data_IF_058588475778
#
_entry.id   IF_058588475778
#
_cell.length_a   1.000
_cell.length_b   1.000
_cell.length_c   1.000
_cell.angle_alpha   90.00
_cell.angle_beta   90.00
_cell.angle_gamma   90.00
#
_symmetry.space_group_name_H-M   'P 1'
#
loop_
_entity.id
_entity.type
_entity.pdbx_description
1 polymer ?
#
# COMPACT_ATOMS: atom_id res chain seq x y z
N UNK A 1 9.21 -4.22 25.41
CA UNK A 1 8.68 -2.66 24.56
C UNK A 1 7.01 -3.48 24.22
N UNK A 2 5.83 -2.39 24.41
CA UNK A 2 4.64 -2.91 24.28
C UNK A 2 4.67 -2.35 23.10
N UNK A 3 4.17 -3.52 21.83
CA UNK A 3 4.05 -2.90 20.59
C UNK A 3 2.62 -2.36 20.52
N UNK A 4 2.36 -1.25 20.58
CA UNK A 4 1.13 -0.51 20.79
C UNK A 4 0.48 -1.04 19.20
N UNK A 5 -1.16 -1.76 19.37
CA UNK A 5 -1.82 -1.93 18.62
C UNK A 5 -2.21 -0.84 17.53
N UNK A 6 -2.12 -1.42 15.90
CA UNK A 6 -2.65 -0.06 15.08
C UNK A 6 -3.66 0.50 15.21
N UNK A 7 -4.00 1.53 16.48
CA UNK A 7 -5.73 1.58 16.04
C UNK A 7 -5.78 2.76 16.24
N UNK A 8 -4.64 4.05 16.42
CA UNK A 8 -5.41 5.59 16.52
C UNK A 8 -4.41 6.63 16.06
N UNK A 9 -3.59 5.83 14.68
CA UNK A 9 -3.15 6.96 13.67
C UNK A 9 -2.90 6.63 12.50
N UNK A 10 -3.35 7.12 11.60
CA UNK A 10 -3.06 7.42 10.35
C UNK A 10 -2.17 7.38 9.76
N UNK A 11 -0.79 6.77 9.99
CA UNK A 11 0.49 6.90 9.50
C UNK A 11 0.38 7.33 7.92
N UNK A 12 0.53 8.59 7.01
CA UNK A 12 0.48 8.68 5.65
C UNK A 12 1.71 9.79 5.77
N UNK A 13 2.08 9.60 4.34
CA UNK A 13 3.23 10.82 3.90
C UNK A 13 2.99 10.30 2.26
N UNK A 14 3.56 11.87 2.12
CA UNK A 14 3.26 12.11 0.58
C UNK A 14 4.46 12.33 0.02
N UNK A 15 5.47 11.38 -0.66
CA UNK A 15 6.63 11.75 -1.51
C UNK A 15 6.45 12.15 -3.31
N UNK A 16 6.86 12.62 -3.73
CA UNK A 16 7.40 13.10 -4.86
C UNK A 16 7.25 11.34 -5.62
N UNK A 17 6.91 10.92 -6.80
CA UNK A 17 6.96 9.93 -7.61
C UNK A 17 7.97 9.64 -8.47
N UNK A 18 9.62 10.20 -8.56
CA UNK A 18 10.60 10.51 -9.24
C UNK A 18 10.97 9.09 -10.44
N UNK A 19 9.75 8.28 -10.38
CA UNK A 19 9.91 6.80 -10.66
C UNK A 19 9.10 6.65 -11.92
N UNK A 20 9.51 5.29 -12.50
CA UNK A 20 8.63 5.07 -13.29
C UNK A 20 7.62 3.36 -13.09
N UNK A 21 6.31 3.25 -13.81
CA UNK A 21 5.62 2.03 -13.83
C UNK A 21 5.84 1.32 -15.33
N UNK A 22 6.76 0.60 -14.77
CA UNK A 22 7.18 -0.26 -16.13
C UNK A 22 6.03 -0.41 -16.98
N UNK A 23 6.30 -0.86 -18.43
CA UNK A 23 4.84 -1.06 -18.90
C UNK A 23 3.70 -1.35 -18.75
N UNK A 24 2.70 -1.53 -18.73
CA UNK A 24 0.95 -1.54 -18.35
C UNK A 24 0.93 -2.88 -19.16
N UNK A 25 0.52 -4.01 -17.95
CA UNK A 25 0.56 -5.04 -18.04
C UNK A 25 -1.20 -5.23 -18.54
N UNK A 26 -2.25 -4.68 -17.82
CA UNK A 26 -3.57 -4.48 -18.28
C UNK A 26 -4.03 -3.14 -18.20
N UNK A 27 -4.58 -2.54 -19.38
CA UNK A 27 -5.24 -1.40 -19.11
C UNK A 27 -6.36 -1.10 -19.11
N UNK A 28 -7.23 0.08 -18.36
CA UNK A 28 -8.53 0.52 -18.16
C UNK A 28 -9.49 -1.04 -18.11
N UNK A 29 -9.08 -1.64 -16.86
CA UNK A 29 -9.39 -2.48 -16.26
C UNK A 29 -10.48 -2.15 -15.16
N UNK A 30 -11.70 -3.31 -14.55
CA UNK A 30 -12.64 -2.14 -13.55
C UNK A 30 -11.83 -3.01 -12.29
N UNK A 31 -11.70 -2.05 -11.31
CA UNK A 31 -11.73 -2.26 -10.27
C UNK A 31 -13.02 -2.63 -9.27
N UNK A 32 -13.17 -3.79 -9.72
CA UNK A 32 -14.42 -4.57 -8.97
C UNK A 32 -13.85 -5.37 -8.04
N UNK A 33 -13.08 -5.88 -7.31
CA UNK A 33 -12.26 -6.19 -6.41
C UNK A 33 -13.03 -5.42 -5.19
N UNK A 34 -14.01 -6.50 -4.50
CA UNK A 34 -14.66 -6.46 -3.22
C UNK A 34 -13.49 -5.64 -1.91
N UNK A 35 -13.78 -5.06 -1.44
CA UNK A 35 -12.59 -3.70 -0.38
C UNK A 35 -11.70 -3.55 -0.82
N UNK A 36 -11.45 -3.28 -2.51
CA UNK A 36 -10.54 -2.67 -2.86
C UNK A 36 -10.91 -1.16 -2.82
N UNK A 37 -12.05 -1.03 -3.45
CA UNK A 37 -12.70 0.09 -3.53
C UNK A 37 -12.70 0.90 -2.29
N UNK A 38 -13.62 0.33 -1.08
CA UNK A 38 -13.64 1.19 0.01
C UNK A 38 -12.16 1.31 0.68
N UNK A 39 -11.18 0.46 0.84
CA UNK A 39 -9.39 0.90 0.75
C UNK A 39 -9.32 2.27 -0.11
N UNK A 40 -9.51 2.46 -1.40
CA UNK A 40 -8.93 3.62 -1.48
C UNK A 40 -10.16 4.80 -1.33
N UNK A 41 -11.16 4.60 -1.27
CA UNK A 41 -12.14 5.79 -0.27
C UNK A 41 -11.61 5.85 1.01
N UNK A 42 -11.27 5.04 1.85
CA UNK A 42 -10.76 5.66 2.85
C UNK A 42 -9.27 5.96 2.87
N UNK A 43 -8.28 5.74 2.06
CA UNK A 43 -7.14 6.49 1.98
C UNK A 43 -7.01 7.94 1.28
N UNK A 44 -8.14 8.05 0.33
CA UNK A 44 -8.44 9.31 -0.28
C UNK A 44 -9.16 10.24 0.54
N UNK A 45 -9.71 9.81 1.51
CA UNK A 45 -10.75 10.71 2.50
C UNK A 45 -9.41 10.90 3.62
N UNK A 46 -8.51 10.00 4.41
CA UNK A 46 -7.61 9.89 4.95
C UNK A 46 -6.13 11.34 4.61
N UNK A 47 -5.84 10.89 3.58
CA UNK A 47 -5.50 12.22 2.76
C UNK A 47 -5.32 12.84 2.31
N UNK A 48 -6.69 13.21 2.24
CA UNK A 48 -7.13 14.84 1.37
C UNK A 48 -8.36 15.51 2.31
N UNK A 49 -7.90 15.80 4.01
CA UNK A 49 -8.75 16.36 4.93
C UNK A 49 -10.07 17.27 4.42
N UNK A 50 -9.58 18.38 3.74
CA UNK A 50 -10.30 19.15 2.81
C UNK A 50 -11.35 18.59 1.81
N UNK A 51 -10.78 17.74 0.94
CA UNK A 51 -11.94 16.74 0.21
C UNK A 51 -12.99 15.24 0.91
N UNK A 52 -13.70 15.43 0.01
CA UNK A 52 -14.56 13.72 0.12
C UNK A 52 -15.07 13.05 -0.73
N UNK A 53 -14.33 11.88 -0.44
CA UNK A 53 -13.98 10.72 -1.85
C UNK A 53 -15.75 9.90 -1.45
N UNK A 54 -16.36 9.74 -2.66
CA UNK A 54 -17.47 8.54 -2.45
C UNK A 54 -17.35 7.65 -3.66
N UNK A 55 -17.91 6.59 -3.47
CA UNK A 55 -18.33 5.19 -4.41
C UNK A 55 -19.06 5.96 -5.74
N UNK A 56 -18.93 5.58 -6.79
CA UNK A 56 -20.03 6.17 -7.94
C UNK A 56 -21.45 5.20 -7.60
N UNK A 57 -21.53 4.94 -6.90
CA UNK A 57 -22.98 3.98 -7.10
C UNK A 57 -23.56 4.90 -5.33
N UNK A 58 -22.83 5.72 -4.97
CA UNK A 58 -23.45 6.34 -3.17
C UNK A 58 -24.09 7.06 -3.60
N UNK A 59 -25.48 8.01 -2.77
CA UNK A 59 -25.98 8.84 -3.10
C UNK A 59 -25.12 10.35 -3.24
N UNK A 60 -25.84 10.88 -4.55
CA UNK A 60 -25.23 12.15 -5.45
C UNK A 60 -25.47 13.50 -4.11
N UNK A 61 -24.25 13.52 -3.50
CA UNK A 61 -24.03 14.85 -2.84
C UNK A 61 -23.35 15.80 -3.18
N UNK A 62 -23.64 17.47 -3.66
CA UNK A 62 -23.09 18.38 -4.05
C UNK A 62 -21.39 18.56 -3.25
N UNK A 63 -20.29 18.39 -4.50
CA UNK A 63 -19.28 18.81 -3.72
C UNK A 63 -18.43 17.62 -3.61
N UNK A 64 -18.95 16.06 -3.99
CA UNK A 64 -17.86 14.87 -3.67
C UNK A 64 -17.30 14.36 -4.86
N UNK A 65 -16.06 13.73 -4.49
CA UNK A 65 -15.19 13.34 -5.49
C UNK A 65 -15.36 11.73 -5.63
N UNK A 66 -15.83 11.41 -6.92
CA UNK A 66 -16.40 10.21 -7.27
C UNK A 66 -14.68 9.47 -7.67
N UNK A 67 -14.65 8.43 -6.94
CA UNK A 67 -13.23 7.39 -7.24
C UNK A 67 -13.54 6.62 -8.67
N UNK A 68 -12.73 7.07 -10.09
CA UNK A 68 -12.58 6.14 -10.92
C UNK A 68 -12.68 4.42 -10.12
N UNK A 69 -13.65 3.81 -11.33
CA UNK A 69 -13.94 2.67 -11.27
C UNK A 69 -12.93 1.83 -12.37
N UNK A 70 -12.16 2.36 -12.95
CA UNK A 70 -10.93 1.95 -14.06
C UNK A 70 -9.61 1.98 -13.61
N UNK A 71 -8.96 1.68 -13.42
CA UNK A 71 -7.68 1.32 -13.23
C UNK A 71 -6.33 0.47 -14.65
N UNK A 72 -5.07 1.49 -14.57
CA UNK A 72 -4.08 0.68 -15.44
C UNK A 72 -3.42 0.06 -14.13
N UNK A 73 -3.57 -1.48 -14.65
CA UNK A 73 -2.52 -2.35 -13.50
C UNK A 73 -1.18 -2.74 -14.40
N UNK A 74 0.10 -2.80 -13.51
CA UNK A 74 1.33 -2.68 -13.54
C UNK A 74 1.83 -3.63 -13.06
N UNK A 75 2.59 -4.72 -13.48
CA UNK A 75 3.35 -5.74 -12.81
C UNK A 75 4.50 -5.23 -12.19
N UNK A 76 5.00 -4.33 -12.48
CA UNK A 76 6.17 -3.91 -11.91
C UNK A 76 6.14 -2.45 -11.75
N UNK A 77 7.30 -2.18 -10.85
CA UNK A 77 7.72 -0.63 -10.08
C UNK A 77 8.62 -0.48 -10.58
N UNK A 78 9.27 0.45 -10.68
CA UNK A 78 11.05 0.89 -10.40
C UNK A 78 11.11 2.06 -9.71
N UNK A 79 11.94 1.84 -8.30
CA UNK A 79 12.22 2.81 -7.77
C UNK A 79 13.43 2.92 -7.44
N UNK A 80 14.36 4.09 -7.55
CA UNK A 80 15.54 4.89 -8.16
C UNK A 80 16.88 3.27 -8.99
N UNK A 81 17.20 2.23 -8.91
CA UNK A 81 17.78 1.23 -9.10
C UNK A 81 16.62 -0.10 -8.91
N UNK A 82 16.31 -0.05 -8.34
CA UNK A 82 15.08 -1.61 -7.93
C UNK A 82 13.95 -1.73 -8.26
N UNK A 83 14.10 -2.56 -9.03
CA UNK A 83 12.85 -2.97 -9.93
C UNK A 83 11.78 -3.95 -8.73
N UNK A 84 10.99 -3.56 -8.28
CA UNK A 84 9.88 -4.14 -7.33
C UNK A 84 8.71 -5.32 -8.31
N UNK A 85 8.24 -6.40 -8.22
CA UNK A 85 7.48 -6.88 -8.77
C UNK A 85 5.97 -6.68 -8.23
N UNK A 86 4.99 -7.49 -8.98
CA UNK A 86 4.09 -8.14 -8.13
C UNK A 86 3.60 -9.51 -8.44
N UNK A 87 2.88 -10.14 -7.85
CA UNK A 87 2.08 -11.63 -7.64
C UNK A 87 1.16 -11.49 -9.25
N UNK A 88 1.00 -10.64 -9.46
CA UNK A 88 0.37 -10.51 -10.87
C UNK A 88 1.28 -11.14 -12.01
N UNK A 89 2.35 -11.09 -11.91
CA UNK A 89 3.15 -11.36 -13.21
C UNK A 89 4.44 -13.05 -12.50
N UNK A 90 4.07 -14.36 -12.53
CA UNK A 90 4.80 -15.23 -11.84
C UNK A 90 6.52 -14.94 -12.47
N UNK A 91 6.77 -14.42 -13.38
CA UNK A 91 8.12 -14.03 -13.74
C UNK A 91 8.56 -13.22 -12.58
N UNK A 92 7.64 -12.38 -11.48
CA UNK A 92 8.44 -11.02 -11.11
C UNK A 92 7.80 -11.22 -9.61
N UNK A 93 7.01 -12.53 -9.43
CA UNK A 93 6.51 -13.01 -7.68
C UNK A 93 7.97 -12.91 -6.75
N UNK A 94 8.64 -13.56 -6.89
CA UNK A 94 10.35 -13.39 -6.13
C UNK A 94 10.60 -11.97 -5.64
N UNK A 95 10.19 -10.90 -6.26
CA UNK A 95 10.37 -9.10 -6.18
C UNK A 95 9.16 -8.95 -6.01
N UNK A 96 8.40 -9.24 -5.46
CA UNK A 96 7.16 -8.75 -5.02
C UNK A 96 7.13 -8.62 -3.33
N UNK A 97 7.90 -8.95 -2.78
CA UNK A 97 8.14 -9.49 -1.43
C UNK A 97 8.47 -8.16 -1.15
N UNK A 98 8.23 -7.09 -0.04
CA UNK A 98 8.95 -6.38 0.26
C UNK A 98 9.26 -6.09 2.07
N UNK A 99 9.67 -5.33 2.24
CA UNK A 99 9.35 -5.21 3.86
C UNK A 99 9.31 -3.21 3.96
N UNK A 100 8.25 -2.58 4.22
CA UNK A 100 7.86 -1.81 4.60
C UNK A 100 8.53 -1.28 5.90
N UNK A 101 9.01 0.49 6.17
CA UNK A 101 9.58 0.69 7.26
C UNK A 101 8.46 2.12 7.49
N UNK A 102 7.99 2.36 8.65
CA UNK A 102 6.90 3.20 8.82
C UNK A 102 8.08 3.77 10.34
N UNK A 103 8.38 5.39 9.91
CA UNK A 103 8.90 5.89 11.09
C UNK A 103 7.74 6.81 11.65
N UNK A 104 7.62 6.61 13.21
CA UNK A 104 6.19 6.88 14.03
C UNK A 104 7.21 8.02 14.62
N UNK A 105 6.15 9.20 15.36
CA UNK A 105 6.47 10.41 15.68
C UNK A 105 7.30 10.36 16.68
N UNK A 106 7.45 9.42 17.84
CA UNK A 106 8.26 8.80 19.15
C UNK A 106 9.43 8.08 18.74
N UNK A 107 9.90 8.32 17.39
CA UNK A 107 10.79 7.53 16.35
C UNK A 107 10.79 5.94 16.57
N UNK A 108 9.75 5.70 16.80
CA UNK A 108 10.05 3.79 16.55
C UNK A 108 9.69 3.91 14.84
N UNK A 109 10.61 2.62 14.88
CA UNK A 109 10.68 2.37 13.56
C UNK A 109 9.55 1.05 13.69
N UNK A 110 8.11 0.93 12.54
CA UNK A 110 7.56 -0.09 12.63
C UNK A 110 7.45 -1.03 11.38
N UNK A 111 7.73 -2.42 11.51
CA UNK A 111 8.35 -3.31 10.16
C UNK A 111 7.12 -4.09 9.79
N UNK A 112 7.27 -3.64 8.22
CA UNK A 112 5.76 -4.64 7.79
C UNK A 112 6.06 -5.34 7.18
N UNK A 113 6.39 -6.48 6.71
CA UNK A 113 6.36 -7.59 5.22
C UNK A 113 4.88 -7.67 4.99
N UNK A 114 4.82 -7.80 3.65
CA UNK A 114 4.32 -7.68 2.68
C UNK A 114 4.61 -8.07 1.39
N UNK A 115 3.19 -8.31 0.76
CA UNK A 115 3.81 -8.63 -1.04
C UNK A 115 2.84 -8.03 -1.75
N UNK A 116 3.39 -7.14 -2.47
CA UNK A 116 2.68 -6.85 -3.36
C UNK A 116 2.13 -7.60 -4.46
N UNK A 117 0.64 -7.10 -4.66
CA UNK A 117 -0.23 -8.02 -5.77
C UNK A 117 -0.07 -7.22 -7.02
N UNK A 118 -0.36 -5.52 -7.14
CA UNK A 118 -0.27 -5.66 -8.21
C UNK A 118 -0.10 -3.57 -7.88
N UNK A 119 0.50 -3.02 -8.99
CA UNK A 119 0.99 -1.76 -8.72
C UNK A 119 -0.50 -0.58 -9.70
N UNK A 120 -0.62 0.03 -9.79
CA UNK A 120 -1.98 0.99 -10.10
C UNK A 120 -1.79 2.26 -10.46
N UNK A 121 -2.18 2.66 -11.55
CA UNK A 121 -2.23 4.54 -11.74
C UNK A 121 -3.92 4.41 -11.56
N UNK A 122 -4.00 5.58 -10.50
CA UNK A 122 -5.46 6.31 -10.61
C UNK A 122 -5.51 8.04 -10.86
N UNK A 123 -6.38 8.22 -11.64
CA UNK A 123 -6.41 9.39 -12.25
C UNK A 123 -7.43 9.84 -11.41
N UNK A 124 -7.45 10.74 -10.18
CA UNK A 124 -8.22 12.02 -9.92
C UNK A 124 -8.42 13.42 -10.12
N UNK A 125 -9.34 14.08 -9.64
CA UNK A 125 -9.66 15.14 -10.06
C UNK A 125 -10.08 15.60 -8.79
N UNK A 126 -8.97 16.32 -8.02
CA UNK A 126 -8.56 17.03 -6.77
C UNK A 126 -9.74 18.45 -6.66
N UNK A 127 -9.81 19.03 -7.53
CA UNK A 127 -10.12 20.07 -7.85
C UNK A 127 -11.11 20.50 -9.31
N UNK A 128 -11.66 19.36 -9.66
CA UNK A 128 -12.42 19.28 -11.00
C UNK A 128 -11.82 19.88 -12.30
N UNK A 129 -10.55 20.78 -11.93
CA UNK A 129 -9.67 21.22 -12.78
C UNK A 129 -8.32 20.63 -12.96
N UNK A 130 -8.06 20.35 -11.95
CA UNK A 130 -6.60 19.27 -12.58
C UNK A 130 -6.70 18.18 -12.18
N UNK A 131 -6.03 17.10 -13.07
CA UNK A 131 -6.65 15.71 -13.10
C UNK A 131 -4.58 15.43 -12.88
N UNK A 132 -4.77 14.91 -11.92
CA UNK A 132 -3.42 14.05 -10.91
C UNK A 132 -3.28 12.69 -10.81
N UNK A 133 -2.08 12.35 -11.71
CA UNK A 133 -1.89 10.71 -11.29
C UNK A 133 -1.31 10.50 -10.12
N UNK A 134 -1.75 9.64 -9.43
CA UNK A 134 -1.78 8.80 -8.32
C UNK A 134 -1.27 7.47 -8.52
N UNK A 135 0.57 6.77 -7.82
CA UNK A 135 0.74 5.75 -8.45
C UNK A 135 0.32 4.91 -7.15
N UNK A 136 0.20 3.84 -6.97
CA UNK A 136 -0.55 3.12 -5.96
C UNK A 136 0.26 1.72 -6.01
N UNK A 137 0.36 1.08 -5.14
CA UNK A 137 0.68 -0.45 -5.00
C UNK A 137 -0.80 -0.82 -4.05
N UNK A 138 -1.10 -1.75 -4.23
CA UNK A 138 -2.08 -2.73 -3.45
C UNK A 138 -1.21 -3.88 -2.66
N UNK A 139 -1.36 -3.99 -1.32
CA UNK A 139 0.07 -4.97 -0.82
C UNK A 139 -0.84 -5.41 0.76
N UNK A 140 -0.56 -7.12 0.19
CA UNK A 140 -1.37 -7.86 1.51
C UNK A 140 -0.37 -7.98 2.55
N UNK A 141 -0.01 -7.68 3.90
CA UNK A 141 0.76 -7.74 4.95
C UNK A 141 0.38 -8.84 5.43
N UNK A 142 1.87 -9.58 5.97
CA UNK A 142 1.95 -10.77 6.58
C UNK A 142 1.52 -10.33 7.96
N UNK A 143 0.59 -11.55 8.63
CA UNK A 143 0.18 -11.71 10.27
C UNK A 143 1.69 -11.50 10.80
N UNK A 144 1.79 -10.46 12.21
CA UNK A 144 3.30 -10.71 12.95
C UNK A 144 2.96 -11.94 13.47
N UNK A 145 3.79 -12.83 13.40
CA UNK A 145 3.95 -14.13 14.74
C UNK A 145 4.62 -13.46 16.41
N UNK A 146 3.37 -14.10 17.26
CA UNK A 146 3.87 -13.31 18.44
C UNK A 146 5.08 -13.77 19.22
N UNK A 147 5.30 -14.73 18.29
CA UNK A 147 7.30 -15.13 19.36
C UNK A 147 8.27 -14.16 18.32
N UNK A 148 8.78 -14.05 19.44
CA UNK A 148 10.12 -13.08 18.83
C UNK A 148 11.01 -14.25 19.94
N UNK A 149 12.15 -14.43 18.64
CA UNK A 149 13.62 -15.29 18.82
C UNK A 149 14.30 -14.07 18.69
N UNK A 150 15.54 -15.14 19.67
CA UNK A 150 16.72 -14.28 19.90
C UNK A 150 17.48 -14.84 19.55
N UNK A 151 18.13 -14.45 18.45
CA UNK A 151 19.50 -15.48 17.93
C UNK A 151 21.15 -15.09 18.17
N UNK A 152 21.49 -15.33 19.06
CA UNK A 152 23.10 -15.09 19.62
C UNK A 152 23.87 -15.21 17.95
N UNK A 153 24.83 -14.88 17.80
CA UNK A 153 25.96 -14.20 16.40
C UNK A 153 27.20 -14.94 17.72
N UNK A 154 27.44 -14.07 18.73
CA UNK A 154 27.85 -14.25 19.96
C UNK A 154 27.71 -14.13 20.74
N UNK A 155 28.32 -14.40 22.27
CA UNK A 155 27.62 -13.86 23.35
C UNK A 155 27.50 -12.32 24.23
N UNK A 156 28.02 -11.94 22.81
CA UNK A 156 28.02 -9.82 22.92
C UNK A 156 26.70 -9.50 21.87
N UNK A 157 26.66 -10.08 20.91
CA UNK A 157 25.50 -9.77 20.00
C UNK A 157 24.48 -10.76 19.64
N UNK A 158 23.23 -9.98 19.84
CA UNK A 158 21.94 -10.57 19.90
C UNK A 158 20.95 -10.39 18.56
N UNK A 159 21.06 -11.04 17.35
CA UNK A 159 20.21 -10.22 16.63
C UNK A 159 18.42 -10.51 16.52
N UNK A 160 17.19 -10.02 17.03
CA UNK A 160 16.20 -9.71 16.86
C UNK A 160 15.77 -10.72 15.52
N UNK A 161 15.23 -11.45 15.58
CA UNK A 161 14.91 -12.11 14.25
C UNK A 161 13.19 -11.96 14.36
N UNK A 162 12.76 -11.16 14.15
CA UNK A 162 10.78 -11.07 13.71
C UNK A 162 10.49 -11.87 12.45
N UNK A 163 10.33 -12.91 13.02
CA UNK A 163 9.26 -14.18 12.23
C UNK A 163 7.94 -13.81 12.03
N UNK A 164 7.54 -13.84 10.41
CA UNK A 164 6.19 -13.54 10.17
C UNK A 164 5.77 -14.60 9.75
N UNK A 165 4.07 -14.58 9.97
CA UNK A 165 3.46 -15.76 9.67
C UNK A 165 3.56 -15.78 7.64
N UNK A 166 2.99 -17.51 7.49
CA UNK A 166 3.01 -17.01 5.68
C UNK A 166 1.60 -16.36 5.20
N UNK A 167 0.63 -16.44 6.49
CA UNK A 167 -1.11 -16.16 6.19
C UNK A 167 -0.70 -14.38 6.33
N UNK A 168 -1.66 -13.94 5.60
CA UNK A 168 -1.96 -12.67 5.27
C UNK A 168 -2.88 -12.58 6.08
N UNK A 169 -3.25 -10.72 6.69
CA UNK A 169 -4.13 -10.16 7.40
C UNK A 169 -5.79 -10.35 5.93
N UNK A 170 -6.83 -11.09 7.31
CA UNK A 170 -7.96 -10.61 5.99
C UNK A 170 -8.13 -9.23 5.25
N UNK A 171 -8.62 -9.35 4.28
CA UNK A 171 -9.05 -8.37 3.37
C UNK A 171 -9.99 -7.39 3.90
N UNK A 172 -9.78 -6.36 4.33
CA UNK A 172 -10.86 -4.85 5.02
C UNK A 172 -11.93 -5.28 4.13
#
# INVERSE_FOLDING_TARGET
>A
MYSRTIQESTISGKEPFPDEMLKPFSENIPLLADGILDLMVTYYNDTYENLKFQKPFETDSLNLIIIPLRINKYCCCQIGSEIFGSTFSPRHQKSSYILAKFASENNSIDIYPGQIQFFFVHEISTNRINMENHYLAYVRWYKKIKNQFYFGINQEQMCNVELWDIEFYPKS
#
